data_IF_998924721729
#
_entry.id   IF_998924721729
#
_cell.length_a   1.000
_cell.length_b   1.000
_cell.length_c   1.000
_cell.angle_alpha   90.00
_cell.angle_beta   90.00
_cell.angle_gamma   90.00
#
_symmetry.space_group_name_H-M   'P 1'
#
loop_
_entity.id
_entity.type
_entity.pdbx_description
1 polymer ?
#
# COMPACT_ATOMS: atom_id res chain seq x y z
N UNK A 1 -15.49 12.47 15.47
CA UNK A 1 -14.44 12.42 14.96
C UNK A 1 -13.99 14.03 14.49
N UNK A 2 -13.17 14.36 15.31
CA UNK A 2 -12.63 15.51 15.18
C UNK A 2 -11.47 15.48 13.89
N UNK A 3 -11.83 16.14 12.77
CA UNK A 3 -10.96 16.39 11.59
C UNK A 3 -10.16 17.16 11.66
N UNK A 4 -8.77 17.57 11.04
CA UNK A 4 -8.11 18.68 10.94
C UNK A 4 -7.53 18.36 9.09
N UNK A 5 -7.48 19.71 8.21
CA UNK A 5 -6.90 19.31 7.28
C UNK A 5 -5.64 20.36 7.26
N UNK A 6 -4.86 20.41 7.20
CA UNK A 6 -3.03 20.52 6.97
C UNK A 6 -2.83 20.87 5.34
N UNK A 7 -2.56 22.09 5.39
CA UNK A 7 -2.19 22.45 3.53
C UNK A 7 -1.43 22.86 3.53
N UNK A 8 -0.02 23.03 2.47
CA UNK A 8 1.19 23.45 2.33
C UNK A 8 1.08 25.24 2.26
N UNK A 9 -0.15 25.59 1.59
CA UNK A 9 -0.08 27.01 1.60
C UNK A 9 -1.25 27.85 2.48
N UNK A 10 -1.09 28.97 2.53
CA UNK A 10 -2.73 29.77 3.63
C UNK A 10 -3.33 30.26 2.34
N UNK A 11 -3.37 30.18 1.29
CA UNK A 11 -4.06 30.59 0.18
C UNK A 11 -5.23 28.79 -0.38
N UNK A 12 -4.49 27.82 -0.15
CA UNK A 12 -5.02 26.63 -0.09
C UNK A 12 -5.56 26.27 1.64
N UNK A 13 -5.55 26.98 2.94
CA UNK A 13 -5.75 27.03 3.53
C UNK A 13 -7.36 27.34 4.01
N UNK A 14 -6.78 28.33 3.32
CA UNK A 14 -8.78 29.19 2.81
C UNK A 14 -9.82 28.58 1.96
N UNK A 15 -8.95 28.26 0.89
CA UNK A 15 -10.35 27.49 -0.08
C UNK A 15 -10.52 26.65 0.25
N UNK A 16 -9.39 25.22 1.06
CA UNK A 16 -10.41 24.55 2.08
C UNK A 16 -11.32 24.59 2.68
N UNK A 17 -10.74 25.46 3.68
CA UNK A 17 -11.99 26.04 4.91
C UNK A 17 -13.39 26.66 4.19
N UNK A 18 -13.21 27.35 2.91
CA UNK A 18 -14.18 27.93 2.06
C UNK A 18 -15.24 26.70 1.40
N UNK A 19 -14.45 25.59 1.23
CA UNK A 19 -15.45 24.47 0.60
C UNK A 19 -15.87 23.39 1.74
N UNK A 20 -15.12 23.51 3.01
CA UNK A 20 -16.24 22.67 3.76
C UNK A 20 -16.61 23.31 4.86
N UNK A 21 -17.21 24.48 4.36
CA UNK A 21 -17.90 25.29 5.20
C UNK A 21 -19.65 25.50 4.96
N UNK A 22 -20.12 24.79 5.77
CA UNK A 22 -21.74 24.55 6.13
C UNK A 22 -22.09 24.76 7.15
N UNK A 23 -23.49 25.41 6.99
CA UNK A 23 -24.20 25.89 8.17
C UNK A 23 -24.18 24.79 9.28
N UNK A 24 -23.45 24.06 9.46
CA UNK A 24 -23.76 22.65 10.14
C UNK A 24 -22.43 22.36 10.62
N UNK A 25 -21.39 22.62 9.84
CA UNK A 25 -20.45 21.89 10.53
C UNK A 25 -19.11 23.04 9.69
N UNK A 26 -18.14 23.16 10.69
CA UNK A 26 -17.04 23.48 10.30
C UNK A 26 -15.67 22.69 10.59
N UNK A 27 -14.96 22.28 9.44
CA UNK A 27 -14.01 21.49 9.58
C UNK A 27 -12.41 22.48 9.20
N UNK A 28 -12.13 22.07 10.76
CA UNK A 28 -10.86 23.05 10.71
C UNK A 28 -9.75 22.59 9.58
N UNK A 29 -9.13 24.28 9.67
CA UNK A 29 -8.22 23.90 8.54
C UNK A 29 -6.96 25.08 9.03
N UNK A 30 -5.30 24.22 8.79
CA UNK A 30 -4.82 25.26 9.26
C UNK A 30 -3.87 25.06 8.21
N UNK A 31 -2.73 25.78 7.74
CA UNK A 31 -1.50 25.58 6.67
C UNK A 31 0.22 25.67 7.43
N UNK A 32 0.97 25.30 7.21
CA UNK A 32 2.41 25.47 7.36
C UNK A 32 2.96 26.72 7.08
N UNK A 33 4.00 26.69 8.01
CA UNK A 33 4.21 27.96 7.68
C UNK A 33 5.04 29.03 6.92
N UNK A 34 6.18 28.27 6.41
CA UNK A 34 7.02 28.72 5.47
C UNK A 34 7.32 27.18 4.19
N UNK A 35 6.11 26.67 4.24
CA UNK A 35 6.22 26.09 2.90
C UNK A 35 6.63 24.47 3.07
N UNK A 36 6.79 23.91 2.19
CA UNK A 36 7.44 22.09 2.55
C UNK A 36 8.78 22.18 3.23
N UNK A 37 9.56 22.89 3.26
CA UNK A 37 10.81 22.61 3.62
C UNK A 37 11.03 22.86 5.55
N UNK A 38 9.88 23.36 5.43
CA UNK A 38 9.51 23.49 7.28
C UNK A 38 8.62 22.73 7.87
N UNK A 39 7.80 22.00 6.84
CA UNK A 39 6.90 21.15 7.18
C UNK A 39 6.94 20.47 8.59
N UNK A 40 8.00 19.61 8.63
CA UNK A 40 8.85 18.64 9.10
C UNK A 40 8.75 19.38 11.10
N UNK A 41 9.25 20.36 10.81
CA UNK A 41 9.44 21.16 11.85
C UNK A 41 8.52 22.06 12.79
N UNK A 42 7.39 22.62 11.50
CA UNK A 42 6.20 22.85 12.05
C UNK A 42 5.49 22.20 12.88
N UNK A 43 4.94 21.05 12.40
CA UNK A 43 4.42 19.71 12.74
C UNK A 43 4.84 19.15 13.94
N UNK A 44 6.57 19.06 13.86
CA UNK A 44 7.05 18.21 15.15
C UNK A 44 6.71 19.39 16.21
N UNK A 45 7.09 20.76 15.85
CA UNK A 45 6.83 21.15 17.15
C UNK A 45 5.02 21.72 18.10
N UNK A 46 4.32 21.20 17.11
CA UNK A 46 2.45 21.27 17.17
C UNK A 46 2.09 19.75 17.71
N UNK A 47 2.87 18.88 17.86
CA UNK A 47 2.59 17.23 17.65
C UNK A 47 1.83 17.06 18.55
N UNK A 48 2.23 17.18 19.78
CA UNK A 48 1.59 16.69 20.96
C UNK A 48 0.08 17.58 21.19
N UNK A 49 0.07 18.32 20.74
CA UNK A 49 -1.22 19.31 20.40
C UNK A 49 -2.48 19.00 19.59
N UNK A 50 -1.57 18.08 17.97
CA UNK A 50 -2.32 18.06 17.61
C UNK A 50 -2.92 16.42 17.60
N UNK A 51 -2.28 15.68 17.92
CA UNK A 51 -2.53 14.34 18.48
C UNK A 51 -3.60 14.36 19.45
N UNK A 52 -3.25 15.14 20.62
CA UNK A 52 -4.37 15.41 21.31
C UNK A 52 -5.68 15.79 21.26
N UNK A 53 -5.80 16.84 20.50
CA UNK A 53 -6.73 17.28 19.80
C UNK A 53 -8.06 17.32 18.88
N UNK A 54 -7.28 16.06 18.11
CA UNK A 54 -8.11 15.69 16.79
C UNK A 54 -7.92 14.09 16.40
N UNK A 55 -8.97 13.83 15.99
CA UNK A 55 -9.02 12.31 15.84
C UNK A 55 -8.59 11.85 14.93
N UNK A 56 -8.45 12.70 13.47
CA UNK A 56 -7.49 12.55 12.42
C UNK A 56 -7.18 13.40 11.76
N UNK A 57 -6.01 13.67 10.95
CA UNK A 57 -5.51 14.60 10.51
C UNK A 57 -5.40 14.28 9.12
N UNK A 58 -5.66 15.17 8.59
CA UNK A 58 -5.60 15.23 6.73
C UNK A 58 -4.53 15.86 6.47
N UNK A 59 -3.42 15.20 5.76
CA UNK A 59 -2.35 16.35 5.20
C UNK A 59 -2.84 15.90 3.78
N UNK A 60 -2.88 17.52 3.02
CA UNK A 60 -3.66 18.16 1.56
C UNK A 60 -2.06 19.00 1.48
N UNK A 61 -1.42 18.87 0.91
CA UNK A 61 0.20 19.61 0.09
C UNK A 61 -0.40 19.29 -1.00
N UNK A 62 0.63 20.09 -1.85
CA UNK A 62 0.41 20.15 -3.78
C UNK A 62 0.65 18.89 -4.51
N UNK A 63 0.09 18.42 -5.20
CA UNK A 63 0.05 17.46 -5.70
C UNK A 63 1.38 17.38 -7.11
N UNK A 64 2.34 17.74 -6.36
CA UNK A 64 3.56 17.59 -6.90
C UNK A 64 4.59 16.73 -6.25
N UNK A 65 5.67 16.43 -6.77
CA UNK A 65 6.70 15.64 -6.14
C UNK A 65 7.30 16.08 -5.00
N UNK A 66 7.03 17.59 -4.89
CA UNK A 66 7.88 17.89 -3.30
C UNK A 66 6.55 18.14 -2.34
N UNK A 67 5.05 17.96 -2.81
CA UNK A 67 4.12 18.24 -1.94
C UNK A 67 4.58 16.87 -1.59
N UNK A 68 3.91 15.83 -2.04
CA UNK A 68 3.80 14.20 -1.80
C UNK A 68 4.95 14.52 -1.06
N UNK A 69 6.16 13.95 -1.41
CA UNK A 69 7.19 13.92 -0.52
C UNK A 69 7.41 14.56 1.06
N UNK A 70 6.59 15.55 1.09
CA UNK A 70 6.74 16.32 2.34
C UNK A 70 5.68 15.90 3.01
N UNK A 71 4.83 15.71 2.01
CA UNK A 71 3.46 14.72 2.99
C UNK A 71 4.02 13.51 3.87
N UNK A 72 4.28 12.58 2.91
CA UNK A 72 4.96 11.20 3.62
C UNK A 72 5.64 11.79 4.44
N UNK A 73 6.60 12.26 4.93
CA UNK A 73 7.86 13.07 5.94
C UNK A 73 6.92 13.42 6.64
N UNK A 74 5.71 14.60 6.99
CA UNK A 74 4.99 14.66 8.00
C UNK A 74 4.06 13.94 8.24
N UNK A 75 3.69 13.01 7.66
CA UNK A 75 2.63 11.75 8.51
C UNK A 75 3.35 10.89 9.30
N UNK A 76 4.76 10.73 8.85
CA UNK A 76 5.54 9.46 9.49
C UNK A 76 5.34 10.53 11.29
N UNK A 77 5.42 11.38 11.46
CA UNK A 77 5.37 11.91 12.65
C UNK A 77 4.10 11.54 13.59
N UNK A 78 3.30 11.28 12.97
CA UNK A 78 1.74 10.73 13.47
C UNK A 78 1.96 9.50 14.06
N UNK A 79 0.94 9.69 15.27
CA UNK A 79 0.83 8.09 15.47
C UNK A 79 0.24 7.54 14.52
N UNK A 80 0.34 5.73 14.60
CA UNK A 80 -0.27 4.78 13.49
C UNK A 80 -1.99 5.01 13.43
N UNK A 81 -2.11 5.32 12.87
CA UNK A 81 -3.69 5.56 12.39
C UNK A 81 -4.29 7.00 12.48
N UNK A 82 -3.28 7.98 12.60
CA UNK A 82 -3.60 9.47 13.11
C UNK A 82 -4.08 10.09 11.79
N UNK A 83 -2.86 9.93 10.99
CA UNK A 83 -2.63 10.79 9.77
C UNK A 83 -3.15 10.14 8.69
N UNK A 84 -4.10 10.83 7.82
CA UNK A 84 -4.12 10.27 6.46
C UNK A 84 -3.45 11.50 5.31
N UNK A 85 -3.63 11.16 4.44
CA UNK A 85 -2.97 11.77 3.14
C UNK A 85 -3.77 11.50 2.02
N UNK A 86 -4.51 12.81 1.52
CA UNK A 86 -5.26 13.25 0.59
C UNK A 86 -4.78 13.40 -0.84
N UNK A 87 -4.82 12.64 -1.62
CA UNK A 87 -4.51 13.09 -2.90
C UNK A 87 -5.57 13.46 -3.84
N UNK A 88 -5.36 14.40 -4.63
CA UNK A 88 -6.05 14.96 -5.61
C UNK A 88 -6.17 14.33 -6.85
N UNK A 89 -7.46 14.47 -7.64
CA UNK A 89 -7.29 14.42 -9.06
C UNK A 89 -5.92 14.86 -9.86
N UNK A 90 -5.22 14.32 -10.49
CA UNK A 90 -4.20 15.15 -11.52
C UNK A 90 -3.97 16.14 -12.61
N UNK A 91 -5.52 16.30 -12.35
CA UNK A 91 -6.08 17.78 -13.13
C UNK A 91 -6.12 18.98 -12.26
N UNK A 92 -5.74 18.85 -10.80
CA UNK A 92 -5.58 20.15 -9.99
C UNK A 92 -4.26 19.65 -9.14
N UNK A 93 -3.66 20.87 -8.86
CA UNK A 93 -2.30 21.12 -8.17
C UNK A 93 -2.61 21.50 -6.59
N UNK A 94 -3.48 22.25 -6.31
CA UNK A 94 -3.93 22.63 -5.04
C UNK A 94 -4.91 22.45 -4.68
N UNK A 95 -5.74 23.18 -3.39
CA UNK A 95 -7.19 23.18 -2.74
C UNK A 95 -7.71 24.70 -3.40
N UNK A 96 -6.79 25.45 -3.77
CA UNK A 96 -6.91 26.83 -4.85
C UNK A 96 -7.43 26.67 -5.92
N UNK A 97 -6.69 25.75 -6.59
CA UNK A 97 -7.04 25.41 -8.18
C UNK A 97 -8.71 24.68 -8.45
N UNK A 98 -8.97 23.59 -7.41
CA UNK A 98 -9.94 22.74 -7.15
C UNK A 98 -11.35 23.85 -7.02
N UNK A 99 -11.13 24.98 -5.89
CA UNK A 99 -12.07 26.18 -5.69
C UNK A 99 -12.42 26.73 -6.92
N UNK A 100 -11.07 27.42 -7.58
CA UNK A 100 -11.34 28.42 -8.89
C UNK A 100 -11.50 27.57 -10.47
N UNK A 101 -11.42 26.18 -9.99
CA UNK A 101 -12.21 25.78 -11.25
C UNK A 101 -13.69 25.57 -10.69
N UNK A 102 -14.00 25.86 -9.48
CA UNK A 102 -15.44 25.22 -9.26
C UNK A 102 -15.81 23.76 -8.86
N UNK A 103 -14.62 23.22 -8.42
CA UNK A 103 -14.55 21.64 -7.93
C UNK A 103 -15.03 20.98 -6.93
N UNK A 104 -15.47 21.96 -6.21
CA UNK A 104 -15.56 21.35 -4.87
C UNK A 104 -16.33 20.05 -4.01
N UNK A 105 -17.21 19.44 -5.09
CA UNK A 105 -17.54 17.89 -5.03
C UNK A 105 -16.12 17.24 -4.98
N UNK A 106 -15.34 17.30 -6.14
CA UNK A 106 -14.25 16.77 -6.21
C UNK A 106 -13.33 16.95 -4.72
N UNK A 107 -13.16 17.92 -4.54
CA UNK A 107 -12.01 18.17 -3.54
C UNK A 107 -12.73 17.81 -2.06
N UNK A 108 -13.96 17.63 -1.98
CA UNK A 108 -14.71 17.06 -0.61
C UNK A 108 -14.74 15.50 -0.86
N UNK A 109 -14.84 14.73 -1.86
CA UNK A 109 -14.86 13.65 -2.04
C UNK A 109 -13.31 13.61 -2.30
N UNK A 110 -12.04 13.34 -2.18
CA UNK A 110 -10.58 13.35 -2.25
C UNK A 110 -10.94 13.69 -0.56
N UNK A 111 -11.16 14.34 0.12
CA UNK A 111 -11.05 14.34 1.47
C UNK A 111 -11.42 13.16 1.81
N UNK A 112 -12.86 12.60 1.70
CA UNK A 112 -13.65 11.30 2.23
C UNK A 112 -12.37 10.01 1.65
N UNK A 113 -12.13 9.69 0.57
CA UNK A 113 -11.29 9.04 -0.40
C UNK A 113 -9.69 8.82 0.26
N UNK A 114 -9.28 9.82 1.51
CA UNK A 114 -8.21 10.06 2.27
C UNK A 114 -7.83 8.50 2.57
N UNK A 115 -6.38 8.15 2.33
CA UNK A 115 -6.11 7.13 2.75
C UNK A 115 -5.39 7.13 4.35
N UNK A 116 -5.42 5.90 5.05
CA UNK A 116 -4.68 6.30 6.44
C UNK A 116 -3.04 5.91 6.04
N UNK A 117 -2.38 6.89 6.44
CA UNK A 117 -0.66 6.92 6.21
C UNK A 117 -0.57 5.09 7.45
N UNK A 118 0.24 4.60 6.41
CA UNK A 118 0.69 3.68 7.38
C UNK A 118 3.02 3.53 6.88
N UNK A 119 3.13 3.60 7.76
CA UNK A 119 4.63 3.36 7.43
C UNK A 119 4.90 1.90 6.36
N UNK A 120 5.96 2.03 5.50
CA UNK A 120 6.42 0.96 5.04
C UNK A 120 6.27 -0.90 6.19
N UNK A 121 5.39 -2.02 5.81
CA UNK A 121 5.64 -2.87 6.28
C UNK A 121 4.26 -2.75 7.51
N UNK A 122 3.64 -2.00 7.65
CA UNK A 122 2.90 -1.89 9.00
C UNK A 122 1.31 -1.53 8.23
N UNK A 123 0.73 -2.52 8.71
CA UNK A 123 -0.58 -3.13 7.71
C UNK A 123 -2.02 -3.04 8.96
N UNK A 124 -3.09 -1.96 8.64
CA UNK A 124 -3.58 -2.12 9.94
C UNK A 124 -4.74 -3.51 9.59
N UNK A 125 -5.13 -4.16 10.57
CA UNK A 125 -5.84 -5.22 10.42
C UNK A 125 -6.86 -5.20 9.51
N UNK A 126 -7.89 -3.82 10.11
CA UNK A 126 -8.72 -3.72 9.52
C UNK A 126 -9.31 -3.80 8.38
N UNK A 127 -8.36 -3.01 7.68
CA UNK A 127 -8.01 -3.27 5.98
C UNK A 127 -7.76 -4.54 5.31
N UNK A 128 -7.30 -5.01 5.97
CA UNK A 128 -7.29 -6.76 5.55
C UNK A 128 -8.49 -7.55 6.33
N UNK A 129 -9.68 -7.33 6.76
CA UNK A 129 -10.57 -8.29 6.87
C UNK A 129 -11.81 -8.73 5.66
N UNK A 130 -11.50 -8.02 4.54
CA UNK A 130 -12.01 -8.50 3.35
C UNK A 130 -11.17 -9.06 2.63
N UNK A 131 -9.83 -9.17 2.82
CA UNK A 131 -9.30 -9.82 2.16
C UNK A 131 -9.05 -11.17 2.75
N UNK A 132 -9.07 -11.28 4.02
CA UNK A 132 -8.94 -12.51 5.19
C UNK A 132 -10.65 -13.31 4.92
N UNK A 133 -11.18 -12.62 4.64
CA UNK A 133 -12.32 -13.22 4.29
C UNK A 133 -12.77 -14.21 3.50
N UNK A 134 -11.98 -13.81 2.17
CA UNK A 134 -11.51 -14.20 1.01
C UNK A 134 -11.41 -16.03 1.40
N UNK A 135 -11.98 -16.83 0.54
CA UNK A 135 -12.11 -18.53 0.54
C UNK A 135 -10.06 -18.36 -0.01
N UNK A 136 -9.48 -19.42 1.01
CA UNK A 136 -8.22 -19.25 0.75
C UNK A 136 -8.16 -19.96 -0.91
N UNK A 137 -7.14 -19.64 -1.87
CA UNK A 137 -7.37 -19.77 -3.12
C UNK A 137 -6.94 -21.75 -3.01
N UNK A 138 -7.08 -22.22 -3.99
CA UNK A 138 -7.56 -23.80 -3.74
C UNK A 138 -6.36 -24.19 -4.83
N UNK A 139 -5.96 -25.18 -4.49
CA UNK A 139 -4.89 -25.76 -4.95
C UNK A 139 -5.16 -25.79 -6.87
N UNK A 140 -4.78 -25.51 -7.78
CA UNK A 140 -4.82 -25.77 -9.16
C UNK A 140 -3.94 -27.24 -10.06
N UNK A 141 -2.60 -27.41 -9.04
CA UNK A 141 -1.90 -28.83 -9.63
C UNK A 141 -1.82 -29.31 -7.99
N UNK A 142 -1.51 -30.67 -8.29
CA UNK A 142 -1.04 -31.85 -7.17
C UNK A 142 0.05 -31.36 -7.63
N UNK A 143 1.21 -31.99 -6.57
CA UNK A 143 1.82 -32.90 -6.59
C UNK A 143 2.00 -34.42 -7.26
N UNK A 144 3.13 -34.87 -7.95
CA UNK A 144 3.24 -36.33 -8.24
C UNK A 144 3.50 -37.27 -7.28
N UNK A 145 2.99 -36.55 -6.03
CA UNK A 145 3.63 -37.71 -4.94
C UNK A 145 2.53 -37.48 -3.93
N UNK A 146 1.40 -38.31 -4.10
CA UNK A 146 0.49 -38.59 -3.16
C UNK A 146 0.45 -38.25 -1.56
N UNK A 147 1.51 -38.71 -1.07
CA UNK A 147 1.93 -38.60 0.71
C UNK A 147 2.41 -37.23 0.60
N UNK A 148 3.00 -36.20 -0.06
CA UNK A 148 3.03 -34.63 -0.64
C UNK A 148 1.79 -33.95 -0.26
N UNK A 149 0.81 -34.42 -1.22
CA UNK A 149 -0.21 -33.91 -1.59
C UNK A 149 -0.96 -33.73 -0.21
N UNK A 150 -1.19 -35.05 0.80
CA UNK A 150 -2.12 -35.32 1.98
C UNK A 150 -1.64 -34.18 3.25
N UNK A 151 -0.64 -33.68 2.81
CA UNK A 151 -0.09 -33.11 3.96
C UNK A 151 -0.18 -31.48 3.57
N UNK A 152 0.30 -30.89 2.19
CA UNK A 152 0.05 -29.75 1.71
C UNK A 152 -0.77 -29.45 0.61
N UNK A 153 -1.99 -30.22 0.88
CA UNK A 153 -3.01 -29.90 -0.20
C UNK A 153 -2.69 -29.52 -1.63
N UNK A 154 -1.20 -29.59 -2.36
CA UNK A 154 -0.93 -29.48 -3.52
C UNK A 154 -0.02 -28.36 -3.83
N UNK A 155 0.10 -27.63 -4.90
CA UNK A 155 1.05 -26.42 -5.52
C UNK A 155 -0.31 -25.22 -5.21
N UNK A 156 0.14 -24.42 -5.03
CA UNK A 156 -1.00 -23.00 -4.63
C UNK A 156 0.33 -21.61 -5.64
N UNK A 157 -0.31 -21.34 -5.65
CA UNK A 157 0.20 -19.72 -5.94
C UNK A 157 0.55 -18.96 -4.50
N UNK A 158 1.81 -18.10 -4.86
CA UNK A 158 2.65 -17.31 -3.94
C UNK A 158 3.28 -18.02 -2.43
N UNK A 159 3.27 -19.25 -3.01
CA UNK A 159 4.34 -20.49 -1.70
C UNK A 159 5.62 -20.37 -2.22
N UNK A 160 6.35 -20.06 -1.21
CA UNK A 160 7.76 -20.94 -1.34
C UNK A 160 7.66 -22.06 -0.76
N UNK A 161 7.98 -23.51 -1.21
CA UNK A 161 8.52 -24.78 -1.48
C UNK A 161 9.75 -24.98 -1.39
N UNK A 162 10.43 -25.39 -0.18
CA UNK A 162 11.70 -26.02 0.53
C UNK A 162 11.76 -27.37 0.29
N UNK A 163 12.27 -28.00 -0.82
CA UNK A 163 13.34 -29.17 -0.52
C UNK A 163 14.59 -29.22 -0.08
N UNK A 164 14.50 -30.11 1.32
CA UNK A 164 15.85 -30.43 1.76
C UNK A 164 15.90 -31.60 1.70
N UNK A 165 17.82 -32.18 1.45
CA UNK A 165 17.76 -33.60 2.25
C UNK A 165 19.38 -33.30 2.01
N UNK A 166 19.90 -34.78 2.31
CA UNK A 166 21.58 -34.96 2.13
C UNK A 166 21.89 -34.77 0.68
N UNK A 167 23.46 -34.79 0.31
CA UNK A 167 23.92 -34.60 -1.02
C UNK A 167 23.79 -35.97 -1.20
N UNK A 168 23.13 -36.31 -2.95
CA UNK A 168 23.32 -37.87 -3.64
C UNK A 168 22.11 -38.49 -3.59
N UNK A 169 21.01 -37.48 -2.17
CA UNK A 169 19.60 -38.79 -2.07
C UNK A 169 18.66 -38.08 -3.44
N UNK A 170 18.65 -37.56 -4.39
CA UNK A 170 17.84 -37.43 -5.16
C UNK A 170 17.70 -35.82 -5.63
N UNK A 171 17.87 -34.75 -4.75
CA UNK A 171 16.83 -33.46 -5.19
C UNK A 171 16.62 -33.29 -6.31
N UNK A 172 17.93 -32.71 -6.84
CA UNK A 172 17.15 -32.76 -8.19
C UNK A 172 16.46 -33.52 -9.31
N UNK A 173 16.14 -34.90 -9.26
CA UNK A 173 15.23 -35.86 -9.27
C UNK A 173 13.95 -35.51 -9.33
N UNK A 174 13.61 -35.22 -7.29
CA UNK A 174 12.34 -34.65 -7.43
C UNK A 174 11.85 -33.41 -8.12
N UNK A 175 12.99 -32.88 -7.88
CA UNK A 175 12.82 -30.83 -8.66
C UNK A 175 12.41 -31.67 -10.35
N UNK A 176 12.78 -32.50 -10.95
CA UNK A 176 12.43 -32.73 -12.38
C UNK A 176 11.30 -33.47 -12.73
N UNK A 177 10.96 -34.19 -11.39
CA UNK A 177 9.44 -35.22 -11.61
C UNK A 177 8.13 -33.80 -11.15
N UNK A 178 8.62 -33.33 -10.25
CA UNK A 178 7.57 -32.15 -10.36
C UNK A 178 7.54 -31.51 -11.45
N UNK A 179 8.55 -30.85 -12.19
CA UNK A 179 7.97 -29.90 -13.23
C UNK A 179 7.90 -30.69 -14.33
N UNK A 180 8.10 -31.44 -14.61
CA UNK A 180 7.67 -32.15 -15.97
C UNK A 180 6.00 -32.97 -15.41
N UNK A 181 5.76 -32.95 -14.32
CA UNK A 181 4.48 -33.20 -13.79
C UNK A 181 3.38 -31.83 -13.77
N UNK A 182 3.97 -30.94 -13.30
CA UNK A 182 3.29 -29.55 -14.29
C UNK A 182 3.37 -29.10 -15.69
N UNK A 183 4.39 -29.81 -15.89
CA UNK A 183 4.09 -29.17 -17.86
C UNK A 183 3.18 -29.89 -18.04
N UNK A 184 3.01 -31.49 -17.39
CA UNK A 184 1.60 -32.11 -18.15
C UNK A 184 0.74 -31.42 -17.80
N UNK A 185 0.60 -30.99 -16.24
CA UNK A 185 -0.73 -30.16 -16.25
C UNK A 185 -1.38 -28.94 -16.31
N UNK A 186 -0.62 -28.50 -16.49
CA UNK A 186 -0.89 -27.10 -16.90
C UNK A 186 -0.75 -26.91 -18.14
N UNK A 187 -1.00 -25.57 -18.59
CA UNK A 187 -0.72 -24.37 -19.79
C UNK A 187 0.18 -23.56 -19.20
N UNK A 188 0.40 -23.11 -17.82
CA UNK A 188 1.48 -22.00 -17.01
C UNK A 188 3.10 -22.21 -17.91
N UNK A 189 3.46 -21.29 -17.89
CA UNK A 189 4.96 -20.94 -18.18
C UNK A 189 5.89 -21.44 -16.53
N UNK A 190 6.69 -22.27 -16.96
CA UNK A 190 7.90 -22.85 -15.87
C UNK A 190 9.11 -22.32 -16.08
N UNK A 191 9.44 -21.60 -14.75
CA UNK A 191 11.47 -21.07 -15.20
C UNK A 191 11.99 -21.92 -14.19
N UNK A 192 13.09 -22.41 -14.67
CA UNK A 192 13.66 -23.33 -13.91
C UNK A 192 15.25 -22.46 -13.86
N UNK A 193 15.73 -22.53 -12.55
CA UNK A 193 16.94 -21.72 -12.40
C UNK A 193 17.69 -23.12 -11.54
N UNK A 194 18.74 -23.93 -12.70
CA UNK A 194 19.55 -24.62 -12.40
C UNK A 194 21.21 -24.22 -12.43
N UNK A 195 21.67 -24.32 -10.93
CA UNK A 195 22.89 -23.30 -10.64
C UNK A 195 24.18 -24.35 -10.86
N UNK A 196 23.54 -25.94 -10.94
CA UNK A 196 24.61 -26.69 -11.05
C UNK A 196 24.84 -27.60 -12.38
N UNK A 197 23.68 -27.00 -13.38
CA UNK A 197 23.98 -27.98 -14.81
C UNK A 197 23.43 -26.96 -15.99
N UNK A 198 24.35 -27.23 -17.03
CA UNK A 198 23.84 -26.64 -18.62
C UNK A 198 22.40 -26.69 -18.84
N UNK A 199 21.96 -25.56 -19.44
CA UNK A 199 20.54 -25.83 -19.92
C UNK A 199 20.20 -27.21 -20.58
N UNK A 200 21.29 -27.82 -21.18
CA UNK A 200 20.85 -28.56 -22.16
C UNK A 200 20.62 -29.72 -21.21
N UNK A 201 21.99 -29.75 -20.24
CA UNK A 201 21.64 -31.35 -19.35
C UNK A 201 20.19 -31.25 -18.68
N UNK A 202 20.23 -29.85 -18.15
CA UNK A 202 18.92 -29.82 -17.38
C UNK A 202 17.26 -30.36 -18.74
N UNK A 203 17.70 -29.92 -19.63
CA UNK A 203 16.34 -30.10 -20.46
C UNK A 203 16.10 -31.85 -21.59
N UNK A 204 16.86 -32.26 -21.08
CA UNK A 204 17.84 -33.45 -21.36
C UNK A 204 16.81 -34.69 -19.63
N UNK A 205 17.25 -33.96 -19.21
CA UNK A 205 16.40 -34.81 -17.82
C UNK A 205 14.80 -34.32 -17.45
N UNK A 206 14.35 -33.81 -18.10
CA UNK A 206 13.03 -33.16 -18.05
C UNK A 206 12.31 -34.36 -19.08
#
# INVERSE_FOLDING_TARGET
NKYLIITEGELDCLSAYQMFKTDKYETPVVSIKNGITSAVKDIKNSLDWLENNFDNVVINFDNDEQGIDGALKVAELFSPGKCKIMHLPKEFKDASDCLTKNKIQSYVKSFWDAKVFAPDGIINANILFDEIAKPTIQSFVQYPFEGINKITYGIRPSELVTFTAGSGLGKTQVMREIVHHMIKSTKDNIGLLMLEETPVITSKGL
#
